data_IF_833592968338
#
_entry.id   IF_833592968338
#
_cell.length_a   1.000
_cell.length_b   1.000
_cell.length_c   1.000
_cell.angle_alpha   90.00
_cell.angle_beta   90.00
_cell.angle_gamma   90.00
#
_symmetry.space_group_name_H-M   'P 1'
#
loop_
_entity.id
_entity.type
_entity.pdbx_description
1 polymer ?
#
# COMPACT_ATOMS: atom_id res chain seq x y z
N UNK A 1 -2.73 1.03 4.38
CA UNK A 1 -3.41 1.51 3.65
C UNK A 1 -3.93 2.86 2.78
N UNK A 2 -4.64 3.25 2.38
CA UNK A 2 -4.56 4.30 1.82
C UNK A 2 -5.50 5.33 2.59
N UNK A 3 -4.43 6.68 2.87
CA UNK A 3 -4.46 7.58 3.80
C UNK A 3 -5.26 7.02 5.07
N UNK A 4 -4.42 5.61 5.49
CA UNK A 4 -5.11 5.01 6.65
C UNK A 4 -3.35 5.73 8.14
N UNK A 5 -3.88 4.92 9.16
CA UNK A 5 -3.04 5.08 10.31
C UNK A 5 -2.82 3.82 10.92
N UNK A 6 -1.86 3.65 11.95
CA UNK A 6 -1.00 2.23 12.86
C UNK A 6 -1.88 1.60 14.01
N UNK A 7 -3.32 2.75 14.50
CA UNK A 7 -4.38 2.16 15.00
C UNK A 7 -5.50 1.56 14.80
N UNK A 8 -5.62 0.98 13.12
CA UNK A 8 -6.53 0.37 12.59
C UNK A 8 -6.51 -0.93 12.88
N UNK A 9 -8.01 -1.57 13.01
CA UNK A 9 -8.13 -3.09 14.16
C UNK A 9 -7.07 -4.12 13.16
N UNK A 10 -6.96 -3.70 11.88
CA UNK A 10 -6.32 -5.16 11.52
C UNK A 10 -4.85 -4.80 12.22
N UNK A 11 -4.56 -3.87 12.23
CA UNK A 11 -2.75 -3.75 12.35
C UNK A 11 -2.53 -3.95 14.14
N UNK A 12 -3.82 -3.90 14.99
CA UNK A 12 -3.64 -3.73 16.14
C UNK A 12 -3.77 -5.47 16.63
N UNK A 13 -4.72 -5.94 15.80
CA UNK A 13 -4.59 -7.55 15.62
C UNK A 13 -3.63 -8.31 15.57
N UNK A 14 -2.84 -7.64 14.31
CA UNK A 14 -1.64 -8.39 13.75
C UNK A 14 -1.17 -7.89 14.99
N UNK A 15 -0.45 -6.89 15.55
CA UNK A 15 0.28 -6.90 16.13
C UNK A 15 0.27 -7.78 18.25
N UNK A 16 -0.87 -7.62 18.23
CA UNK A 16 -1.44 -8.31 19.30
C UNK A 16 -1.00 -10.01 19.19
N UNK A 17 -1.15 -10.30 18.10
CA UNK A 17 -1.08 -12.12 17.84
C UNK A 17 0.57 -12.32 17.45
N UNK A 18 1.17 -11.38 16.93
CA UNK A 18 2.82 -11.50 16.35
C UNK A 18 3.08 -11.34 17.53
N UNK A 19 2.98 -10.57 18.79
CA UNK A 19 3.52 -10.53 20.18
C UNK A 19 2.99 -11.68 20.95
N UNK A 20 2.03 -12.63 21.13
CA UNK A 20 1.45 -13.82 21.59
C UNK A 20 2.59 -14.98 20.62
N UNK A 21 3.40 -14.29 19.89
CA UNK A 21 4.06 -15.80 19.26
C UNK A 21 5.62 -15.22 19.23
N UNK A 22 6.08 -14.25 20.50
CA UNK A 22 7.61 -13.92 20.64
C UNK A 22 7.74 -13.18 19.65
N UNK A 23 7.53 -12.22 18.55
CA UNK A 23 7.73 -11.35 17.92
C UNK A 23 7.27 -9.91 17.96
N UNK A 24 8.44 -9.20 18.10
CA UNK A 24 8.29 -7.67 18.45
C UNK A 24 8.13 -7.30 17.00
N UNK A 25 6.93 -5.82 16.63
CA UNK A 25 6.27 -5.48 15.67
C UNK A 25 6.12 -3.99 16.12
N UNK A 26 6.71 -2.99 14.81
CA UNK A 26 6.04 -1.70 15.43
C UNK A 26 5.14 -1.29 13.70
N UNK A 27 4.17 -0.35 13.93
CA UNK A 27 3.30 -0.04 13.55
C UNK A 27 3.26 1.56 13.03
N UNK A 28 4.08 1.60 12.17
CA UNK A 28 4.08 2.70 11.07
C UNK A 28 3.10 3.56 10.94
N UNK A 29 2.90 4.91 10.59
CA UNK A 29 2.13 5.99 10.14
C UNK A 29 3.56 6.42 9.00
N UNK A 30 2.55 6.47 7.61
CA UNK A 30 3.29 6.94 6.73
C UNK A 30 2.86 8.75 6.57
N UNK A 31 3.75 9.49 6.61
CA UNK A 31 3.30 11.01 6.92
C UNK A 31 2.44 11.44 5.99
N UNK A 32 2.72 11.33 4.52
CA UNK A 32 1.34 12.06 3.84
C UNK A 32 1.72 12.99 4.13
N UNK A 33 3.03 13.80 4.20
CA UNK A 33 3.57 15.35 4.58
C UNK A 33 2.51 16.28 5.29
N UNK A 34 2.45 14.89 6.46
CA UNK A 34 2.24 15.70 7.77
C UNK A 34 2.43 14.66 8.99
N UNK A 35 3.87 15.20 9.33
CA UNK A 35 4.69 14.36 10.13
C UNK A 35 3.90 14.05 11.70
N UNK A 36 2.84 14.82 12.15
CA UNK A 36 2.12 15.06 13.42
C UNK A 36 0.98 14.05 13.07
N UNK A 37 0.66 13.77 12.04
CA UNK A 37 -0.62 13.17 11.68
C UNK A 37 -1.01 11.46 12.88
N UNK A 38 -1.71 12.11 13.21
CA UNK A 38 -2.08 10.24 14.27
C UNK A 38 -3.33 9.27 13.67
N UNK A 39 -3.97 10.33 13.17
CA UNK A 39 -5.17 9.58 12.51
C UNK A 39 -5.25 9.14 10.80
N UNK A 40 -6.65 8.94 10.43
CA UNK A 40 -7.10 9.25 9.06
C UNK A 40 -6.67 9.93 8.66
N UNK A 41 -6.24 10.39 7.48
CA UNK A 41 -5.93 12.19 6.81
C UNK A 41 -6.99 12.48 6.87
N UNK A 42 -7.61 13.94 7.17
CA UNK A 42 -8.19 14.78 6.84
C UNK A 42 -8.49 15.26 5.58
N UNK A 43 -9.69 14.97 4.80
CA UNK A 43 -9.85 15.47 3.59
C UNK A 43 -9.95 16.74 3.33
N UNK A 44 -10.22 17.66 4.14
CA UNK A 44 -9.60 19.93 4.62
C UNK A 44 -8.60 19.88 4.39
N UNK A 45 -7.12 18.75 4.88
CA UNK A 45 -6.06 19.44 4.86
C UNK A 45 -5.69 19.20 3.31
N UNK A 46 -4.90 20.02 3.00
CA UNK A 46 -4.45 20.11 1.22
C UNK A 46 -3.09 18.59 0.91
N UNK A 47 -3.87 17.77 -0.09
CA UNK A 47 -3.21 16.69 -0.19
C UNK A 47 -1.56 17.43 -0.87
N UNK A 48 -0.18 17.23 -0.34
CA UNK A 48 0.64 17.63 -1.07
C UNK A 48 1.62 16.28 -1.24
N UNK A 49 1.05 14.94 0.18
CA UNK A 49 2.18 13.92 -0.68
C UNK A 49 1.97 13.17 -1.76
N UNK A 50 2.83 12.03 -2.05
CA UNK A 50 3.11 11.21 -3.08
C UNK A 50 3.05 10.05 -3.22
N UNK A 51 2.37 9.01 -3.92
CA UNK A 51 2.57 7.45 -3.96
C UNK A 51 3.76 7.04 -3.51
N UNK A 52 4.67 7.55 -4.13
CA UNK A 52 6.32 6.88 -4.42
C UNK A 52 6.70 7.56 -2.45
N UNK A 53 6.39 8.78 -1.82
CA UNK A 53 7.23 9.17 -0.85
C UNK A 53 6.58 7.91 0.09
N UNK A 54 5.99 7.34 0.34
CA UNK A 54 6.46 6.13 1.35
C UNK A 54 7.57 5.17 1.14
N UNK A 55 8.49 4.79 0.39
CA UNK A 55 9.25 4.56 -0.35
C UNK A 55 10.30 4.30 0.99
N UNK A 56 10.74 6.06 0.71
CA UNK A 56 11.73 6.90 1.14
C UNK A 56 11.11 6.82 2.85
N UNK A 57 10.00 6.64 3.61
CA UNK A 57 9.57 6.72 4.53
C UNK A 57 9.80 4.91 5.13
N UNK A 58 9.42 4.08 4.55
CA UNK A 58 9.67 2.50 4.86
C UNK A 58 11.06 2.54 4.86
N UNK A 59 11.90 2.80 3.86
CA UNK A 59 13.41 2.79 4.29
C UNK A 59 14.26 3.56 5.67
N UNK A 60 13.75 4.87 5.61
CA UNK A 60 13.96 5.22 7.02
C UNK A 60 13.68 4.37 8.69
N UNK A 61 12.31 3.99 8.31
CA UNK A 61 12.05 3.11 9.20
C UNK A 61 12.53 1.82 9.47
N UNK A 62 13.00 1.34 7.97
CA UNK A 62 14.13 -0.26 8.61
C UNK A 62 15.32 0.16 8.97
N UNK A 63 15.89 1.48 8.59
CA UNK A 63 17.09 2.27 9.33
C UNK A 63 16.81 2.47 10.23
N UNK A 64 16.03 3.00 11.36
CA UNK A 64 16.15 3.32 12.51
C UNK A 64 15.88 2.21 13.40
N UNK A 65 15.13 0.68 12.62
CA UNK A 65 15.00 -0.31 13.55
C UNK A 65 16.81 -1.11 13.57
N UNK A 66 17.06 -0.92 12.20
CA UNK A 66 18.70 -1.72 12.77
C UNK A 66 19.34 -0.74 13.36
N UNK A 67 19.32 0.65 13.93
CA UNK A 67 19.88 1.27 14.62
C UNK A 67 19.97 1.04 16.41
N UNK A 68 18.54 0.77 16.28
CA UNK A 68 18.22 0.30 17.43
C UNK A 68 18.32 -1.10 17.86
N UNK A 69 18.75 -1.88 16.92
CA UNK A 69 19.74 -3.53 17.23
C UNK A 69 18.78 -4.17 16.34
N UNK A 70 18.24 -4.21 15.81
CA UNK A 70 17.28 -5.37 15.08
C UNK A 70 18.16 -5.98 14.01
N UNK A 71 18.09 -6.80 14.22
CA UNK A 71 19.09 -8.08 12.90
C UNK A 71 18.43 -8.69 11.82
N UNK A 72 17.19 -8.99 12.49
CA UNK A 72 16.17 -9.47 11.15
C UNK A 72 14.94 -8.56 10.97
N UNK A 73 14.31 -8.31 9.87
CA UNK A 73 13.11 -7.67 9.75
C UNK A 73 12.84 -7.77 8.59
N UNK A 74 11.26 -8.03 9.23
CA UNK A 74 10.50 -8.61 8.19
C UNK A 74 9.30 -7.21 7.94
N UNK A 75 9.33 -6.70 6.82
CA UNK A 75 8.23 -5.24 5.76
C UNK A 75 6.90 -6.61 5.52
N UNK A 76 5.74 -6.00 6.21
CA UNK A 76 4.30 -5.83 5.96
C UNK A 76 3.73 -4.96 5.55
N UNK A 77 2.89 -5.06 4.62
CA UNK A 77 1.82 -4.23 4.24
C UNK A 77 0.64 -4.35 3.70
N UNK A 78 -0.09 -3.59 4.08
CA UNK A 78 -1.60 -4.15 3.54
C UNK A 78 -2.35 -3.03 2.85
N UNK A 79 -2.80 -3.51 1.63
CA UNK A 79 -3.76 -3.43 0.34
C UNK A 79 -2.99 -1.96 -0.50
N UNK A 80 -2.98 -0.31 -0.30
CA UNK A 80 -2.13 0.23 -1.33
C UNK A 80 -0.80 0.16 -0.36
N UNK A 81 -0.83 -0.20 0.87
CA UNK A 81 0.68 -0.20 1.83
C UNK A 81 1.11 -1.46 1.43
N UNK A 82 0.44 -2.46 1.13
CA UNK A 82 1.20 -3.90 0.49
C UNK A 82 1.74 -3.26 -1.10
N UNK A 83 1.16 -2.65 -1.62
CA UNK A 83 1.96 -2.15 -2.85
C UNK A 83 2.65 -1.25 -2.88
N UNK A 84 2.95 -0.12 -1.83
CA UNK A 84 3.99 0.23 -1.08
C UNK A 84 5.26 -0.44 -0.67
N UNK A 85 4.37 -1.30 -0.20
CA UNK A 85 5.75 -2.06 0.55
C UNK A 85 6.43 -3.12 -0.71
N UNK A 86 5.77 -3.10 -1.46
CA UNK A 86 6.25 -4.04 -2.51
C UNK A 86 7.28 -3.14 -3.74
N UNK A 87 7.00 -1.89 -3.96
CA UNK A 87 7.25 -1.40 -4.63
C UNK A 87 9.08 -0.40 -3.57
N UNK A 88 8.64 -0.41 -2.60
CA UNK A 88 10.29 -0.67 -1.71
C UNK A 88 11.24 -1.50 -1.59
N UNK A 89 10.40 -2.78 -1.96
CA UNK A 89 11.43 -4.40 -1.82
C UNK A 89 11.66 -4.01 -3.14
N UNK A 90 11.49 -3.84 -4.16
CA UNK A 90 11.92 -3.73 -5.52
C UNK A 90 13.09 -2.72 -5.62
N UNK A 91 13.11 -1.73 -5.67
CA UNK A 91 13.70 -0.48 -5.77
C UNK A 91 14.80 -0.38 -4.51
N UNK A 92 14.49 -0.59 -3.47
CA UNK A 92 15.15 0.19 -1.40
C UNK A 92 15.78 -0.66 -0.87
N UNK A 93 15.40 -1.92 -1.30
CA UNK A 93 15.15 -3.13 0.04
C UNK A 93 16.68 -3.14 0.50
N UNK A 94 16.73 -2.87 2.08
CA UNK A 94 17.47 -3.36 2.92
C UNK A 94 18.48 -4.68 2.83
N UNK A 95 19.76 -4.51 3.08
CA UNK A 95 19.74 -6.04 3.89
C UNK A 95 19.61 -6.28 5.22
N UNK A 96 19.31 -5.58 5.66
CA UNK A 96 18.12 -5.77 6.71
C UNK A 96 17.22 -6.20 6.94
N UNK A 97 16.64 -6.47 5.52
CA UNK A 97 15.13 -6.85 5.40
C UNK A 97 15.36 -8.51 4.70
N UNK A 98 14.99 -9.66 5.84
CA UNK A 98 15.04 -10.77 5.61
C UNK A 98 13.62 -11.58 4.84
N UNK A 99 12.23 -10.84 4.81
CA UNK A 99 11.05 -11.07 4.35
C UNK A 99 10.27 -10.15 3.97
N UNK A 100 9.41 -10.45 3.08
CA UNK A 100 8.19 -9.46 2.70
C UNK A 100 7.11 -10.15 2.99
N UNK A 101 5.88 -9.77 3.70
CA UNK A 101 4.23 -9.52 4.01
C UNK A 101 3.19 -8.57 3.13
N UNK A 102 3.01 -9.33 2.03
CA UNK A 102 1.70 -8.82 1.34
C UNK A 102 0.16 -8.95 1.52
N UNK A 103 -0.45 -8.09 2.28
CA UNK A 103 -1.79 -7.91 3.00
C UNK A 103 -2.31 -7.85 1.82
N UNK A 104 -3.43 -8.78 1.30
CA UNK A 104 -4.33 -7.78 -0.26
C UNK A 104 -3.91 -6.84 -0.54
N UNK A 105 -2.39 -6.57 -0.96
CA UNK A 105 -1.99 -5.70 -1.76
C UNK A 105 -2.27 -5.07 -3.02
N UNK A 106 -2.65 -3.91 -3.43
CA UNK A 106 -3.31 -3.10 -4.41
C UNK A 106 -2.93 -3.29 -6.04
N UNK A 107 -3.98 -3.86 -6.22
CA UNK A 107 -3.61 -4.03 -7.72
C UNK A 107 -3.89 -2.83 -8.89
N UNK A 108 -3.85 -2.78 -9.91
CA UNK A 108 -3.71 -1.48 -10.79
C UNK A 108 -3.97 -1.71 -12.58
N UNK A 109 -4.65 -1.17 -13.07
CA UNK A 109 -4.86 -1.14 -14.71
C UNK A 109 -5.45 0.25 -14.77
N UNK A 110 -5.29 0.75 -15.57
CA UNK A 110 -5.06 2.41 -16.51
C UNK A 110 -6.65 2.35 -16.49
N UNK A 111 -7.41 1.02 -17.02
CA UNK A 111 -9.28 1.35 -17.48
C UNK A 111 -9.20 1.25 -15.99
N UNK A 112 -9.31 0.37 -15.19
CA UNK A 112 -9.93 0.38 -13.81
C UNK A 112 -9.75 1.28 -13.28
N UNK A 113 -9.10 1.98 -12.55
CA UNK A 113 -8.96 3.24 -12.36
C UNK A 113 -9.75 4.51 -12.87
N UNK A 114 -9.55 4.63 -14.13
CA UNK A 114 -10.75 5.68 -15.09
C UNK A 114 -11.86 5.43 -14.52
N UNK A 115 -12.39 4.23 -15.03
CA UNK A 115 -13.94 3.98 -14.87
C UNK A 115 -13.74 3.93 -12.86
N UNK A 116 -12.96 3.45 -11.96
CA UNK A 116 -13.56 3.96 -10.58
C UNK A 116 -13.21 5.19 -10.08
N UNK A 117 -12.48 6.11 -10.71
CA UNK A 117 -12.79 7.58 -10.41
C UNK A 117 -13.85 7.89 -11.45
N UNK A 118 -14.16 7.55 -12.00
CA UNK A 118 -15.71 8.47 -12.98
C UNK A 118 -16.64 7.52 -12.21
N UNK A 119 -16.83 6.65 -11.73
CA UNK A 119 -18.11 6.09 -11.13
C UNK A 119 -18.02 6.62 -9.58
N UNK A 120 -16.79 7.06 -8.86
CA UNK A 120 -17.09 7.57 -7.63
C UNK A 120 -17.39 9.66 -7.77
N UNK A 121 -16.77 9.74 -8.80
CA UNK A 121 -16.66 11.25 -8.62
C UNK A 121 -17.16 12.01 -9.54
N UNK A 122 -18.10 10.84 -10.31
CA UNK A 122 -19.08 11.23 -11.65
C UNK A 122 -18.36 12.34 -12.70
N UNK A 123 -17.15 12.57 -12.74
CA UNK A 123 -15.91 13.27 -13.66
C UNK A 123 -15.17 12.42 -14.36
N UNK A 124 -14.44 12.72 -15.62
CA UNK A 124 -13.59 11.97 -15.68
C UNK A 124 -12.24 12.04 -15.46
N UNK A 125 -11.40 10.99 -15.32
CA UNK A 125 -10.05 11.38 -14.62
C UNK A 125 -9.33 11.95 -15.62
N UNK A 126 -9.62 11.80 -16.60
CA UNK A 126 -8.69 12.52 -18.17
C UNK A 126 -8.70 14.09 -17.79
N UNK A 127 -9.62 14.69 -17.39
CA UNK A 127 -10.13 15.72 -17.57
C UNK A 127 -8.81 16.69 -16.24
N UNK A 128 -9.20 15.50 -15.16
CA UNK A 128 -8.31 16.43 -13.98
C UNK A 128 -6.61 15.87 -14.29
N UNK A 129 -6.21 14.90 -15.22
CA UNK A 129 -4.81 14.56 -15.51
C UNK A 129 -4.51 15.46 -16.26
N UNK A 130 -5.27 15.92 -17.35
CA UNK A 130 -4.76 17.15 -18.59
C UNK A 130 -4.70 18.73 -18.04
N UNK A 131 -5.54 18.37 -16.82
CA UNK A 131 -5.25 20.00 -15.87
C UNK A 131 -4.49 20.02 -15.16
N UNK A 132 -3.50 19.13 -14.45
CA UNK A 132 -2.22 18.69 -13.84
C UNK A 132 -1.37 18.67 -14.69
N UNK A 133 -1.54 17.83 -16.00
CA UNK A 133 -0.17 18.20 -16.68
C UNK A 133 0.26 19.28 -17.23
N UNK A 134 -0.76 20.08 -17.81
CA UNK A 134 -0.81 21.65 -17.98
C UNK A 134 -0.09 22.45 -16.78
N UNK A 135 -0.47 22.28 -15.45
CA UNK A 135 0.48 22.89 -14.19
C UNK A 135 1.80 22.52 -14.26
N UNK A 136 2.18 21.36 -14.15
CA UNK A 136 3.50 20.72 -14.04
C UNK A 136 4.23 20.96 -15.02
N UNK A 137 3.57 21.14 -16.12
CA UNK A 137 4.70 21.71 -17.58
C UNK A 137 4.77 22.81 -17.52
N UNK A 138 3.92 23.99 -17.04
CA UNK A 138 4.08 25.78 -16.53
C UNK A 138 4.83 26.00 -15.26
N UNK A 139 5.58 24.30 -14.70
CA UNK A 139 6.21 24.85 -13.68
C UNK A 139 5.43 25.05 -12.29
N UNK A 140 4.34 24.61 -12.36
CA UNK A 140 3.10 25.22 -11.39
C UNK A 140 3.13 23.86 -10.17
N UNK A 141 3.62 22.57 -10.71
CA UNK A 141 3.40 21.50 -10.31
C UNK A 141 2.98 21.50 -8.47
N UNK A 142 3.16 22.59 -7.62
CA UNK A 142 3.02 22.83 -6.17
C UNK A 142 1.35 23.62 -6.18
N UNK A 143 0.99 23.60 -7.36
CA UNK A 143 -0.04 24.56 -7.18
C UNK A 143 -1.60 24.04 -6.74
N UNK A 144 -2.79 24.49 -6.36
CA UNK A 144 -3.82 23.19 -5.32
C UNK A 144 -4.77 23.43 -6.33
N UNK A 145 -5.09 21.84 -7.09
CA UNK A 145 -6.17 21.92 -8.12
C UNK A 145 -7.63 21.64 -7.22
N UNK A 146 -8.54 22.47 -6.75
CA UNK A 146 -10.26 22.51 -6.12
C UNK A 146 -11.43 23.15 -6.33
N UNK A 147 -12.17 22.12 -5.67
CA UNK A 147 -12.49 21.23 -5.58
C UNK A 147 -12.28 19.82 -6.84
N UNK A 148 -11.35 18.89 -6.42
CA UNK A 148 -11.39 17.64 -6.80
C UNK A 148 -11.11 16.44 -6.31
N UNK A 149 -11.98 15.56 -6.82
CA UNK A 149 -12.32 13.87 -6.15
C UNK A 149 -10.72 13.11 -6.21
N UNK A 150 -10.04 13.30 -4.70
CA UNK A 150 -8.82 12.47 -4.81
C UNK A 150 -9.06 11.44 -3.61
N UNK A 151 -8.18 10.00 -4.19
CA UNK A 151 -8.54 9.25 -2.99
C UNK A 151 -9.95 8.58 -3.04
N UNK A 152 -10.08 8.86 -1.70
CA UNK A 152 -11.60 8.63 -0.93
C UNK A 152 -12.42 10.17 -0.97
N UNK A 153 -11.65 11.33 -0.75
CA UNK A 153 -11.96 12.41 -0.82
C UNK A 153 -12.90 12.77 -1.91
N UNK A 154 -14.31 13.16 -1.61
CA UNK A 154 -15.32 13.48 -2.63
C UNK A 154 -14.56 14.62 -3.21
N UNK A 155 -14.59 15.95 -2.51
CA UNK A 155 -13.86 17.23 -2.84
C UNK A 155 -12.52 17.57 -1.73
N UNK A 156 -11.73 18.08 -2.29
CA UNK A 156 -9.71 17.80 -2.18
C UNK A 156 -9.34 18.90 -2.97
N UNK A 157 -8.39 19.45 -1.73
CA UNK A 157 -7.50 20.82 -2.58
C UNK A 157 -6.28 19.61 -2.57
N UNK A 158 -5.41 19.47 -3.75
CA UNK A 158 -4.65 18.55 -4.11
C UNK A 158 -3.56 19.31 -4.86
N UNK A 159 -2.52 18.89 -4.68
CA UNK A 159 -1.46 19.71 -5.72
C UNK A 159 -1.39 18.89 -7.22
N UNK A 160 -0.88 19.48 -8.23
CA UNK A 160 -1.13 18.92 -9.22
C UNK A 160 0.02 17.80 -9.39
N UNK A 161 1.38 17.65 -8.90
CA UNK A 161 1.85 17.06 -8.30
C UNK A 161 1.48 15.85 -7.58
N UNK A 162 0.88 15.99 -6.83
CA UNK A 162 0.44 14.79 -5.80
C UNK A 162 -1.17 14.40 -6.63
N UNK A 163 -1.64 15.11 -7.45
CA UNK A 163 -2.58 14.43 -8.19
C UNK A 163 -2.40 13.36 -9.69
N UNK A 164 -0.81 13.93 -9.59
CA UNK A 164 -0.19 13.01 -10.80
C UNK A 164 0.36 11.97 -9.89
N UNK A 165 0.60 12.07 -9.43
CA UNK A 165 1.45 11.18 -8.27
C UNK A 165 0.75 9.93 -8.38
N UNK A 166 -0.73 10.17 -8.11
CA UNK A 166 -1.56 8.74 -7.49
C UNK A 166 -2.36 8.17 -8.77
N UNK A 167 -2.38 9.25 -9.80
CA UNK A 167 -3.45 8.65 -11.10
C UNK A 167 -2.58 8.67 -12.54
N UNK A 168 -1.56 9.15 -12.66
CA UNK A 168 -0.50 9.05 -13.35
C UNK A 168 -0.60 7.23 -13.97
N UNK A 169 -0.09 6.66 -15.51
CA UNK A 169 0.20 5.48 -15.33
C UNK A 169 1.33 5.45 -15.04
N UNK A 170 1.76 4.29 -14.05
CA UNK A 170 2.76 3.83 -13.38
C UNK A 170 2.57 2.02 -13.17
N UNK A 171 3.08 1.02 -14.09
CA UNK A 171 3.17 -0.16 -13.88
C UNK A 171 3.16 -0.58 -12.36
N UNK A 172 4.88 -0.21 -11.68
CA UNK A 172 4.35 -0.07 -10.29
C UNK A 172 3.72 0.00 -9.12
N UNK A 173 2.24 0.33 -9.84
CA UNK A 173 1.05 0.83 -8.85
C UNK A 173 0.38 -0.77 -9.00
N UNK A 174 0.94 -2.01 -9.87
CA UNK A 174 0.21 -3.04 -10.06
C UNK A 174 0.93 -4.04 -9.03
N UNK A 175 0.82 -4.46 -7.90
CA UNK A 175 1.68 -5.70 -7.55
C UNK A 175 2.13 -6.70 -7.97
N UNK A 176 1.45 -7.43 -8.28
CA UNK A 176 1.52 -8.25 -9.06
C UNK A 176 2.59 -8.33 -10.21
N UNK A 177 2.80 -7.27 -11.46
CA UNK A 177 3.86 -6.63 -11.75
C UNK A 177 5.30 -6.19 -11.14
N UNK A 178 4.93 -6.50 -9.73
CA UNK A 178 6.77 -6.21 -8.96
C UNK A 178 7.28 -7.66 -8.22
N UNK A 179 6.38 -8.84 -8.08
CA UNK A 179 6.49 -9.98 -7.66
C UNK A 179 7.98 -10.47 -7.68
N UNK A 180 7.66 -10.52 -9.44
CA UNK A 180 9.10 -10.95 -9.63
C UNK A 180 10.63 -10.50 -9.05
N UNK A 181 10.21 -8.98 -9.04
CA UNK A 181 11.63 -8.27 -9.00
C UNK A 181 12.19 -8.45 -7.37
N UNK A 182 11.51 -8.80 -6.64
CA UNK A 182 11.31 -8.60 -5.45
C UNK A 182 12.56 -10.21 -4.37
N UNK A 183 13.74 -9.61 -4.15
CA UNK A 183 14.89 -10.30 -4.08
C UNK A 183 14.58 -11.11 -2.37
N UNK A 184 13.62 -10.77 -2.24
CA UNK A 184 13.38 -12.15 -0.72
C UNK A 184 12.05 -12.67 -0.66
N UNK A 185 12.36 -13.82 0.24
CA UNK A 185 10.80 -14.39 0.19
C UNK A 185 9.68 -14.11 0.24
N UNK A 186 8.97 -14.16 -0.16
CA UNK A 186 7.89 -13.12 0.02
C UNK A 186 6.21 -13.60 -0.04
N UNK A 187 5.59 -13.21 1.32
CA UNK A 187 4.02 -13.82 1.46
C UNK A 187 3.26 -12.73 0.87
N UNK A 188 1.95 -13.49 0.31
CA UNK A 188 1.48 -12.99 -0.05
C UNK A 188 -0.13 -13.29 0.20
N UNK A 189 -0.71 -12.43 0.88
CA UNK A 189 -1.99 -13.09 2.07
C UNK A 189 -3.31 -12.46 1.12
N UNK A 190 -4.20 -13.16 0.35
CA UNK A 190 -5.24 -12.63 -0.47
C UNK A 190 -6.96 -13.11 0.35
N UNK A 191 -7.37 -12.57 0.19
CA UNK A 191 -9.03 -12.68 0.57
C UNK A 191 -9.95 -13.16 -0.45
N UNK A 192 -10.37 -14.39 -0.64
CA UNK A 192 -11.15 -14.65 -1.44
C UNK A 192 -12.90 -13.97 -1.73
N UNK A 193 -13.39 -13.49 -0.60
CA UNK A 193 -14.17 -12.03 -0.49
C UNK A 193 -13.69 -10.89 -0.97
N UNK A 194 -12.58 -10.24 -1.07
CA UNK A 194 -12.44 -9.02 -1.47
C UNK A 194 -13.23 -8.28 -2.37
N UNK A 195 -13.76 -7.32 -1.79
CA UNK A 195 -14.39 -6.36 -2.95
C UNK A 195 -14.00 -5.09 -3.29
N UNK A 196 -12.33 -4.94 -2.42
CA UNK A 196 -11.71 -3.68 -2.82
C UNK A 196 -10.51 -4.15 -3.93
N UNK A 197 -9.99 -5.22 -4.04
CA UNK A 197 -8.79 -5.94 -4.56
C UNK A 197 -9.21 -7.02 -5.26
N UNK A 198 -10.11 -7.42 -6.72
CA UNK A 198 -10.57 -8.45 -6.83
C UNK A 198 -10.36 -9.18 -7.73
N UNK A 199 -9.21 -8.69 -8.21
CA UNK A 199 -8.23 -9.65 -9.45
C UNK A 199 -7.07 -9.94 -9.07
N UNK A 200 -6.43 -9.82 -7.39
CA UNK A 200 -4.86 -10.20 -7.20
C UNK A 200 -4.59 -11.43 -7.44
N UNK A 201 -5.56 -12.75 -6.86
CA UNK A 201 -5.56 -13.98 -6.84
C UNK A 201 -5.45 -14.13 -8.25
N UNK A 202 -6.64 -14.09 -9.42
CA UNK A 202 -6.42 -14.25 -10.85
C UNK A 202 -5.35 -13.58 -11.26
N UNK A 203 -4.68 -12.61 -11.55
CA UNK A 203 -3.40 -12.29 -11.96
C UNK A 203 -1.94 -13.06 -11.63
N UNK A 204 -1.83 -13.29 -10.08
CA UNK A 204 -0.41 -14.14 -9.58
C UNK A 204 -1.11 -15.33 -10.00
N UNK A 205 -2.02 -16.05 -9.88
CA UNK A 205 -2.05 -17.24 -10.45
C UNK A 205 -2.54 -17.42 -12.14
N UNK A 206 -2.42 -16.75 -12.77
CA UNK A 206 -1.99 -16.24 -14.24
C UNK A 206 -0.93 -16.04 -14.88
N UNK A 207 0.42 -15.16 -13.54
CA UNK A 207 1.61 -15.09 -13.89
C UNK A 207 2.63 -16.05 -13.98
N UNK A 208 3.75 -16.14 -14.09
CA UNK A 208 4.49 -17.20 -14.01
C UNK A 208 4.93 -17.58 -12.45
N UNK A 209 5.26 -18.99 -12.29
CA UNK A 209 5.81 -19.32 -10.87
C UNK A 209 6.99 -18.41 -10.36
N UNK A 210 6.89 -18.50 -9.39
CA UNK A 210 7.90 -17.72 -8.74
C UNK A 210 8.17 -18.62 -7.30
N UNK A 211 9.36 -19.18 -7.19
CA UNK A 211 9.99 -19.94 -6.02
C UNK A 211 10.06 -19.42 -4.86
N UNK A 212 10.30 -18.24 -4.58
CA UNK A 212 10.53 -16.83 -3.66
C UNK A 212 9.11 -16.56 -3.44
N UNK A 213 8.01 -16.83 -4.13
CA UNK A 213 6.55 -16.11 -3.31
C UNK A 213 5.57 -17.40 -3.51
N UNK A 214 5.28 -17.33 -2.56
CA UNK A 214 3.92 -17.95 -1.26
C UNK A 214 3.02 -17.17 -1.35
N UNK A 215 1.76 -17.53 -2.27
CA UNK A 215 0.00 -16.98 -2.02
C UNK A 215 -0.51 -17.74 -1.28
N UNK A 216 -1.41 -17.32 -0.33
CA UNK A 216 -1.81 -17.45 0.88
C UNK A 216 -3.13 -17.00 0.11
N UNK A 217 -4.38 -18.02 0.40
CA UNK A 217 -5.87 -17.52 -0.04
C UNK A 217 -6.68 -18.07 1.66
N UNK A 218 -7.51 -16.61 2.27
CA UNK A 218 -7.77 -16.64 3.42
C UNK A 218 -9.01 -17.17 3.02
N UNK A 219 -10.07 -18.13 2.82
CA UNK A 219 -11.54 -17.97 1.97
C UNK A 219 -12.07 -17.62 2.89
N UNK A 220 -13.51 -16.64 2.45
CA UNK A 220 -14.84 -16.07 3.06
C UNK A 220 -14.05 -14.55 3.45
N UNK A 221 -12.54 -14.94 3.73
CA UNK A 221 -12.52 -13.12 4.05
C UNK A 221 -12.65 -12.17 3.08
N UNK A 222 -13.03 -10.89 3.59
CA UNK A 222 -13.32 -9.43 3.12
C UNK A 222 -11.90 -9.03 3.42
N UNK A 223 -11.84 -7.90 2.45
CA UNK A 223 -10.44 -6.97 2.38
C UNK A 223 -9.62 -6.60 3.97
N UNK A 224 -10.34 -6.60 4.79
CA UNK A 224 -9.79 -6.01 6.29
C UNK A 224 -9.43 -7.26 6.68
N UNK A 225 -9.57 -8.20 6.98
CA UNK A 225 -9.52 -9.59 7.45
C UNK A 225 -10.30 -9.73 9.03
N UNK A 226 -11.30 -9.32 9.00
CA UNK A 226 -12.00 -8.94 10.11
C UNK A 226 -12.46 -10.42 11.17
N UNK A 227 -12.74 -10.36 12.00
CA UNK A 227 -13.33 -11.33 13.56
C UNK A 227 -11.83 -12.71 13.41
N UNK A 228 -12.36 -13.73 13.06
CA UNK A 228 -11.77 -14.97 12.82
C UNK A 228 -10.88 -15.12 11.45
N UNK A 229 -10.98 -14.54 10.83
CA UNK A 229 -10.09 -14.32 9.68
C UNK A 229 -8.72 -13.39 9.89
N UNK A 230 -8.80 -12.62 10.90
CA UNK A 230 -7.50 -12.38 11.49
C UNK A 230 -6.91 -12.48 12.28
N UNK A 231 -7.20 -13.67 12.63
CA UNK A 231 -6.62 -15.07 13.55
C UNK A 231 -5.81 -15.73 12.21
N UNK A 232 -6.82 -16.49 11.47
CA UNK A 232 -6.18 -17.01 9.86
C UNK A 232 -4.94 -16.25 9.47
N UNK A 233 -4.81 -15.16 9.09
CA UNK A 233 -4.09 -14.44 8.50
C UNK A 233 -3.06 -14.43 9.38
N UNK A 234 -2.85 -13.68 10.99
CA UNK A 234 -2.18 -14.06 12.11
C UNK A 234 -0.90 -15.32 11.85
N UNK A 235 -2.15 -16.72 11.66
CA UNK A 235 -1.39 -17.39 11.91
C UNK A 235 -0.52 -18.14 10.72
N UNK A 236 -0.91 -17.59 9.50
CA UNK A 236 -0.41 -17.84 8.09
C UNK A 236 1.19 -16.57 8.09
N UNK A 237 1.04 -15.75 8.76
CA UNK A 237 2.18 -14.66 8.75
C UNK A 237 3.66 -15.40 9.75
N UNK A 238 2.54 -15.58 11.01
CA UNK A 238 3.97 -16.48 11.92
C UNK A 238 4.11 -17.77 10.95
N UNK A 239 3.37 -18.76 11.00
CA UNK A 239 4.42 -19.85 10.36
C UNK A 239 5.13 -19.36 8.79
N UNK A 240 5.09 -18.06 8.04
CA UNK A 240 5.84 -17.76 7.23
C UNK A 240 7.43 -17.25 7.74
N UNK A 241 7.23 -16.28 9.20
CA UNK A 241 8.20 -15.79 9.87
C UNK A 241 9.07 -16.88 10.58
N UNK A 242 8.20 -17.90 11.23
CA UNK A 242 9.19 -19.30 11.27
C UNK A 242 9.72 -19.97 10.84
N UNK A 243 9.50 -20.29 8.79
CA UNK A 243 10.15 -20.91 8.27
C UNK A 243 11.05 -20.28 7.28
#
# INVERSE_FOLDING_TARGET
GTLAHSSMKIKKSLQENLQTADHSSLAINLSLADAEREFMYDCKVPHRHRHQDAVMEIESWVGWLKEKGATSVTVIGHSRGGNQTAWYATERISEAVDKVVLIAPATWSKTAASQAYESRYKVSLATHMEKADNLVRDGQGGSIMSPVGFLYCAQADVTADSFLAYYRPDKRFNTPDLLADIPRPTLVVAASDDKVIRDLISQIQSGPSMDHIKLEVVDGAGHFFRDLYGEDLSDLIVEFLEN
#
